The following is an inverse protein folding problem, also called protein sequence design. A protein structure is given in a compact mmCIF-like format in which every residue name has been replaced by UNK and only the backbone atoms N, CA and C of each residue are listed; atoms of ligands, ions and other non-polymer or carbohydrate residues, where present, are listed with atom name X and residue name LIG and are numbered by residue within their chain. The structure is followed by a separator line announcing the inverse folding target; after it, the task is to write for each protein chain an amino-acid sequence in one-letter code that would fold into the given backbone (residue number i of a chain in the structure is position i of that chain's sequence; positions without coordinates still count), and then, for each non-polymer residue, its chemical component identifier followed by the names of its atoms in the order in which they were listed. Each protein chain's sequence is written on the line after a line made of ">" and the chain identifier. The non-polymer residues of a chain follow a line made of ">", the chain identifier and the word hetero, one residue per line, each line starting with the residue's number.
data_IF_409754808350
#
_entry.id   IF_409754808350
#
_cell.length_a   1.000
_cell.length_b   1.000
_cell.length_c   1.000
_cell.angle_alpha   90.00
_cell.angle_beta   90.00
_cell.angle_gamma   90.00
#
_symmetry.space_group_name_H-M   'P 1'
#
loop_
_entity.id
_entity.type
_entity.pdbx_description
1 polymer ?
#
# COMPACT_ATOMS: atom_id res chain seq x y z
N UNK A 1 -1.09 -0.89 -16.87
CA UNK A 1 0.45 -1.99 -17.37
C UNK A 1 -0.38 -3.06 -17.22
N UNK A 2 -0.63 -3.78 -18.08
CA UNK A 2 -1.42 -5.38 -17.90
C UNK A 2 -0.63 -6.40 -17.17
N UNK A 3 -1.38 -6.43 -16.12
CA UNK A 3 -1.62 -6.97 -14.70
C UNK A 3 -0.88 -8.34 -14.93
N UNK A 4 0.54 -8.69 -14.77
CA UNK A 4 1.40 -10.49 -15.16
C UNK A 4 1.01 -10.73 -14.00
N UNK A 5 0.69 -10.21 -12.84
CA UNK A 5 1.39 -10.85 -11.71
C UNK A 5 0.36 -10.61 -10.47
N UNK A 6 0.78 -11.39 -9.44
CA UNK A 6 0.14 -11.17 -7.93
C UNK A 6 -0.75 -11.78 -7.23
N UNK A 7 -1.63 -12.83 -8.15
CA UNK A 7 -3.17 -13.71 -8.25
C UNK A 7 -2.97 -14.58 -7.11
N UNK A 8 -1.72 -15.31 -6.60
CA UNK A 8 -1.83 -16.17 -6.01
C UNK A 8 -1.44 -15.52 -4.41
N UNK A 9 -1.29 -14.61 -4.47
CA UNK A 9 -0.72 -13.55 -3.16
C UNK A 9 -2.71 -13.55 -2.71
N UNK A 10 -2.70 -12.58 -4.21
CA UNK A 10 -4.51 -11.91 -3.53
C UNK A 10 -5.55 -13.25 -3.31
N UNK A 11 -5.41 -14.51 -3.34
CA UNK A 11 -5.78 -15.64 -3.46
C UNK A 11 -5.20 -16.38 -2.02
N UNK A 12 -4.56 -15.99 -1.41
CA UNK A 12 -4.15 -16.23 -0.14
C UNK A 12 -4.33 -15.81 1.00
N UNK A 13 -4.21 -14.59 0.69
CA UNK A 13 -4.78 -13.26 1.38
C UNK A 13 -6.27 -13.32 1.58
N UNK A 14 -6.69 -13.31 0.73
CA UNK A 14 -8.15 -13.58 1.21
C UNK A 14 -9.13 -14.77 1.26
N UNK A 15 -8.49 -15.93 1.18
CA UNK A 15 -8.84 -16.88 1.35
C UNK A 15 -10.15 -17.48 2.58
N UNK A 16 -9.37 -17.01 3.84
CA UNK A 16 -9.88 -17.50 5.29
C UNK A 16 -10.75 -16.38 4.95
N UNK A 17 -11.38 -14.79 4.46
CA UNK A 17 -12.28 -14.03 4.85
C UNK A 17 -13.41 -14.30 3.18
N UNK A 18 -13.50 -14.82 2.89
CA UNK A 18 -14.03 -15.62 1.26
C UNK A 18 -15.00 -16.01 2.14
N UNK A 19 -16.51 -16.05 1.12
CA UNK A 19 -17.92 -16.93 1.34
C UNK A 19 -17.41 -18.24 0.93
N UNK A 20 -17.58 -19.61 1.67
CA UNK A 20 -17.66 -20.31 1.35
C UNK A 20 -17.51 -20.97 0.08
N UNK A 21 -18.35 -20.99 -0.84
CA UNK A 21 -18.19 -21.23 -2.11
C UNK A 21 -17.15 -20.39 -3.05
N UNK A 22 -16.66 -19.26 -2.58
CA UNK A 22 -15.49 -18.45 -2.99
C UNK A 22 -13.99 -18.85 -2.64
N UNK A 23 -14.17 -18.86 -1.17
CA UNK A 23 -13.39 -20.28 -0.53
C UNK A 23 -12.50 -21.85 -1.41
N UNK A 24 -13.96 -21.98 -1.53
CA UNK A 24 -13.91 -23.86 -2.11
C UNK A 24 -13.24 -23.30 -3.74
N UNK A 25 -12.88 -22.36 -4.28
CA UNK A 25 -12.35 -21.72 -5.94
C UNK A 25 -11.25 -21.58 -5.52
N UNK A 26 -10.51 -20.42 -4.15
CA UNK A 26 -9.52 -19.84 -3.93
C UNK A 26 -8.64 -20.79 -3.68
N UNK A 27 -9.28 -21.83 -2.67
CA UNK A 27 -8.32 -23.33 -2.03
C UNK A 27 -8.02 -24.68 -3.25
N UNK A 28 -8.92 -24.48 -4.51
CA UNK A 28 -8.83 -25.12 -5.41
C UNK A 28 -7.28 -24.89 -5.99
N UNK A 29 -7.70 -23.12 -6.36
CA UNK A 29 -6.50 -22.54 -7.31
C UNK A 29 -5.58 -22.41 -6.92
N UNK A 30 -5.27 -22.53 -5.37
CA UNK A 30 -3.88 -22.16 -4.63
C UNK A 30 -3.36 -23.87 -4.52
N UNK A 31 -4.13 -24.82 -4.38
CA UNK A 31 -3.85 -26.56 -4.19
C UNK A 31 -3.37 -26.64 -6.11
N UNK A 32 -3.81 -26.18 -7.06
CA UNK A 32 -3.48 -26.93 -7.98
C UNK A 32 -2.86 -25.76 -9.34
N UNK A 33 -2.66 -24.59 -9.18
CA UNK A 33 -2.30 -23.44 -10.04
C UNK A 33 -2.01 -23.47 -11.29
N UNK A 34 -0.91 -24.60 -11.94
CA UNK A 34 -0.98 -24.91 -12.79
C UNK A 34 -2.16 -25.50 -13.33
N UNK A 35 -2.87 -25.71 -13.12
CA UNK A 35 -3.77 -26.59 -13.51
C UNK A 35 -5.27 -25.60 -13.72
N UNK A 36 -5.16 -24.33 -12.73
CA UNK A 36 -6.21 -23.54 -12.97
C UNK A 36 -6.39 -22.72 -14.01
N UNK A 37 -4.65 -22.45 -14.14
CA UNK A 37 -4.43 -21.31 -15.49
C UNK A 37 -4.79 -22.11 -17.21
N UNK A 38 -5.48 -23.05 -17.26
CA UNK A 38 -5.73 -24.30 -18.00
C UNK A 38 -7.15 -24.26 -18.45
N UNK A 39 -7.81 -23.69 -16.95
CA UNK A 39 -9.39 -24.21 -17.00
C UNK A 39 -10.40 -22.68 -17.59
N UNK A 40 -11.44 -23.22 -18.00
CA UNK A 40 -12.81 -22.15 -18.19
C UNK A 40 -13.19 -21.91 -16.94
N UNK A 41 -14.36 -20.70 -16.28
CA UNK A 41 -14.54 -21.10 -15.36
C UNK A 41 -16.03 -21.73 -15.32
N UNK A 42 -16.51 -22.38 -15.79
CA UNK A 42 -17.21 -23.53 -15.84
C UNK A 42 -16.55 -24.99 -15.15
N UNK A 43 -15.48 -25.36 -15.35
CA UNK A 43 -14.58 -25.70 -15.28
C UNK A 43 -13.42 -25.61 -13.97
N UNK A 44 -13.33 -24.68 -13.61
CA UNK A 44 -13.30 -24.37 -12.27
C UNK A 44 -14.25 -24.51 -10.95
N UNK A 45 -15.47 -23.82 -11.60
CA UNK A 45 -16.66 -24.33 -10.86
C UNK A 45 -16.71 -25.63 -10.49
N UNK A 46 -16.58 -26.82 -11.47
CA UNK A 46 -17.00 -28.25 -11.40
C UNK A 46 -15.66 -28.93 -10.23
N UNK A 47 -14.15 -28.49 -11.04
CA UNK A 47 -13.19 -28.98 -10.22
C UNK A 47 -13.19 -28.43 -8.66
N UNK A 48 -13.49 -27.03 -8.43
CA UNK A 48 -13.55 -26.67 -7.26
C UNK A 48 -15.27 -27.51 -6.23
N UNK A 49 -15.93 -27.52 -6.75
CA UNK A 49 -17.58 -28.17 -6.46
C UNK A 49 -18.08 -26.94 -6.07
N UNK A 50 -18.14 -26.68 -7.21
CA UNK A 50 -19.07 -24.64 -7.03
C UNK A 50 -19.70 -24.74 -8.50
N UNK A 51 -19.80 -23.24 -8.69
CA UNK A 51 -20.42 -23.17 -9.99
C UNK A 51 -19.49 -22.35 -10.43
N UNK A 52 -19.77 -22.17 -11.77
CA UNK A 52 -19.10 -20.94 -13.03
C UNK A 52 -19.67 -19.01 -12.08
N UNK A 53 -20.65 -18.69 -11.35
CA UNK A 53 -21.01 -18.03 -11.19
C UNK A 53 -19.81 -17.84 -9.69
N UNK A 54 -19.64 -18.73 -8.36
CA UNK A 54 -19.38 -18.58 -7.62
C UNK A 54 -17.34 -17.96 -8.35
N UNK A 55 -17.07 -18.27 -8.84
CA UNK A 55 -15.88 -18.23 -9.72
C UNK A 55 -15.67 -16.53 -10.28
N UNK A 56 -17.02 -16.23 -10.74
CA UNK A 56 -17.30 -15.09 -11.13
C UNK A 56 -17.27 -14.09 -9.72
N UNK A 57 -17.97 -14.72 -9.29
CA UNK A 57 -17.89 -13.62 -7.74
C UNK A 57 -16.51 -13.42 -6.94
N UNK A 58 -16.31 -14.42 -6.92
CA UNK A 58 -14.28 -14.71 -6.53
C UNK A 58 -13.47 -13.52 -7.38
N UNK A 59 -13.50 -13.52 -8.41
CA UNK A 59 -13.18 -12.10 -9.10
C UNK A 59 -13.17 -11.52 -8.52
N UNK A 60 -14.50 -10.80 -8.61
CA UNK A 60 -15.12 -9.14 -7.76
C UNK A 60 -14.55 -8.97 -6.08
N UNK A 61 -14.35 -10.39 -5.55
CA UNK A 61 -14.11 -10.02 -3.77
C UNK A 61 -12.87 -9.98 -4.28
N UNK A 62 -11.96 -10.43 -4.99
CA UNK A 62 -10.60 -10.53 -5.04
C UNK A 62 -10.11 -8.73 -6.03
N UNK A 63 -11.16 -7.96 -6.66
CA UNK A 63 -11.17 -6.33 -7.15
C UNK A 63 -10.26 -7.32 -9.07
N UNK A 64 -10.49 -8.08 -9.04
CA UNK A 64 -10.06 -8.24 -10.93
C UNK A 64 -11.21 -8.40 -11.46
N UNK A 65 -11.09 -7.84 -12.85
CA UNK A 65 -11.39 -7.89 -13.77
C UNK A 65 -12.83 -8.91 -14.07
N UNK A 66 -12.08 -9.71 -14.15
CA UNK A 66 -12.82 -11.36 -14.86
C UNK A 66 -10.92 -12.48 -14.32
N UNK A 67 -11.83 -13.66 -14.99
CA UNK A 67 -10.78 -15.03 -14.58
C UNK A 67 -9.86 -14.76 -15.55
N UNK A 68 -9.98 -14.28 -16.30
CA UNK A 68 -8.72 -14.07 -17.74
C UNK A 68 -7.59 -13.28 -16.95
N UNK A 69 -8.35 -12.13 -16.42
CA UNK A 69 -7.23 -11.57 -15.86
C UNK A 69 -6.42 -12.14 -14.64
N UNK A 70 -7.27 -13.31 -13.77
CA UNK A 70 -6.92 -13.64 -12.61
C UNK A 70 -6.12 -14.75 -13.04
N UNK A 71 -6.42 -15.65 -14.12
CA UNK A 71 -5.33 -16.60 -14.60
C UNK A 71 -3.87 -16.37 -15.15
N UNK A 72 -3.95 -14.93 -15.89
CA UNK A 72 -2.80 -13.84 -16.13
C UNK A 72 -2.07 -14.26 -15.35
N UNK A 73 -2.41 -13.22 -13.81
CA UNK A 73 -1.74 -12.81 -12.88
C UNK A 73 -1.17 -14.33 -12.12
N UNK A 74 -2.13 -15.40 -12.16
CA UNK A 74 -1.88 -16.39 -11.53
C UNK A 74 -0.59 -17.17 -12.66
N UNK A 75 -0.66 -17.02 -13.72
CA UNK A 75 0.80 -17.72 -14.57
C UNK A 75 1.82 -16.49 -14.80
N UNK A 76 2.14 -15.72 -14.32
CA UNK A 76 3.10 -15.27 -13.98
C UNK A 76 3.66 -14.83 -12.70
N UNK A 77 3.17 -15.68 -11.86
CA UNK A 77 3.06 -15.76 -10.71
C UNK A 77 4.29 -17.61 -10.44
N UNK A 78 3.24 -18.09 -11.33
CA UNK A 78 4.12 -19.80 -11.80
C UNK A 78 5.75 -19.39 -12.41
N UNK A 79 5.68 -18.52 -13.25
CA UNK A 79 7.00 -17.86 -13.76
C UNK A 79 7.96 -17.36 -13.09
N UNK A 80 7.64 -16.96 -11.95
CA UNK A 80 8.65 -16.27 -10.92
C UNK A 80 9.36 -17.38 -9.88
N UNK A 81 10.58 -18.06 -10.38
CA UNK A 81 11.35 -18.85 -9.98
C UNK A 81 11.63 -18.62 -8.03
N UNK A 82 10.71 -19.45 -7.25
CA UNK A 82 11.06 -19.08 -5.78
C UNK A 82 11.83 -19.80 -5.22
N UNK A 83 13.43 -20.02 -6.36
CA UNK A 83 14.52 -20.70 -5.79
C UNK A 83 15.86 -20.09 -5.03
N UNK A 84 15.49 -19.41 -4.55
CA UNK A 84 16.49 -18.40 -3.78
C UNK A 84 15.72 -18.49 -2.06
N UNK A 85 16.60 -19.65 -1.04
CA UNK A 85 16.62 -19.38 0.01
C UNK A 85 16.67 -17.50 0.47
N UNK A 86 15.67 -17.20 1.09
CA UNK A 86 15.56 -16.28 1.68
C UNK A 86 15.49 -15.53 2.77
N UNK A 87 15.82 -16.63 3.81
CA UNK A 87 15.71 -16.62 5.33
C UNK A 87 17.11 -16.53 5.52
N UNK A 88 16.99 -15.12 7.04
CA UNK A 88 18.27 -14.82 7.61
C UNK A 88 18.97 -16.18 8.55
N UNK A 89 19.92 -16.72 8.48
CA UNK A 89 20.37 -17.75 9.45
C UNK A 89 21.25 -16.96 10.68
N UNK A 90 21.25 -17.72 11.77
CA UNK A 90 22.35 -16.67 12.70
C UNK A 90 23.84 -17.14 12.55
N UNK A 91 24.16 -16.14 12.51
CA UNK A 91 26.17 -16.08 12.00
C UNK A 91 25.91 -16.37 11.33
N UNK A 92 25.26 -16.06 9.86
CA UNK A 92 25.51 -16.57 8.27
C UNK A 92 26.68 -15.33 7.81
N UNK A 93 27.39 -15.65 6.62
CA UNK A 93 28.64 -14.64 6.02
C UNK A 93 27.82 -13.00 5.94
N UNK A 94 28.43 -11.91 6.35
CA UNK A 94 27.89 -11.01 5.78
C UNK A 94 27.06 -10.42 4.08
N UNK A 95 28.15 -11.13 3.72
CA UNK A 95 27.76 -11.17 1.74
C UNK A 95 26.57 -12.00 1.53
N UNK A 96 25.92 -13.14 2.41
CA UNK A 96 25.14 -13.67 2.14
C UNK A 96 23.97 -12.77 2.58
N UNK A 97 23.75 -11.97 3.95
CA UNK A 97 23.13 -11.08 4.21
C UNK A 97 22.74 -9.81 3.38
N UNK A 98 23.91 -9.33 3.03
CA UNK A 98 23.44 -8.16 2.11
C UNK A 98 22.88 -8.61 0.63
N UNK A 99 23.21 -10.04 -0.09
CA UNK A 99 22.56 -10.42 -1.23
C UNK A 99 20.88 -10.79 -0.72
N UNK A 100 20.72 -11.44 0.58
CA UNK A 100 19.27 -12.04 0.78
C UNK A 100 18.64 -10.35 1.53
N UNK A 101 19.11 -9.39 2.36
CA UNK A 101 18.50 -8.78 1.77
C UNK A 101 17.72 -7.34 1.15
N UNK A 102 18.68 -7.51 -0.26
CA UNK A 102 18.61 -6.94 -1.55
C UNK A 102 17.70 -7.92 -1.95
N UNK A 103 17.30 -9.17 -2.07
CA UNK A 103 17.09 -9.97 -3.11
C UNK A 103 15.08 -9.89 -2.55
N UNK A 104 15.29 -9.71 -0.96
CA UNK A 104 14.23 -9.67 -0.25
C UNK A 104 13.32 -8.53 -0.66
N UNK A 105 14.27 -6.96 -0.75
CA UNK A 105 14.00 -5.52 -0.79
C UNK A 105 13.16 -5.53 -2.27
N UNK A 106 14.47 -6.60 -3.70
CA UNK A 106 13.50 -5.97 -4.50
C UNK A 106 12.51 -6.59 -5.03
N UNK A 107 11.86 -7.60 -4.15
CA UNK A 107 11.44 -8.62 -4.90
C UNK A 107 9.87 -8.20 -4.08
N UNK A 108 9.82 -7.60 -2.73
CA UNK A 108 8.62 -7.03 -1.97
C UNK A 108 8.33 -5.47 -2.34
N UNK A 109 9.23 -4.64 -3.07
CA UNK A 109 9.00 -3.59 -3.88
C UNK A 109 8.46 -3.92 -5.56
N UNK A 110 8.52 -4.75 -5.94
CA UNK A 110 8.31 -5.73 -7.32
C UNK A 110 6.51 -6.34 -7.01
N UNK A 111 6.78 -7.00 -5.94
CA UNK A 111 5.26 -7.83 -5.68
C UNK A 111 3.92 -6.06 -5.25
N UNK A 112 4.62 -5.73 -4.38
CA UNK A 112 3.71 -4.30 -4.29
C UNK A 112 3.41 -3.55 -5.09
N UNK A 113 4.19 -2.97 -6.26
CA UNK A 113 4.29 -2.48 -7.51
C UNK A 113 2.86 -2.99 -8.01
N UNK A 114 2.93 -4.65 -8.24
CA UNK A 114 2.36 -5.61 -8.93
C UNK A 114 0.51 -5.67 -8.29
N UNK A 115 0.39 -5.22 -6.82
CA UNK A 115 -0.62 -5.39 -5.83
C UNK A 115 -1.20 -3.81 -6.62
N UNK A 116 -0.60 -2.88 -6.82
CA UNK A 116 -1.19 -1.61 -6.88
C UNK A 116 -2.65 -1.12 -7.68
N UNK A 117 -4.16 -1.15 -7.09
CA UNK A 117 -5.52 -0.68 -8.31
C UNK A 117 -4.48 0.67 -9.03
N UNK A 118 -4.87 0.80 -10.53
CA UNK A 118 -4.27 2.12 -11.17
C UNK A 118 -5.77 3.09 -10.81
N UNK A 119 -7.07 1.96 -10.62
CA UNK A 119 -7.98 3.45 -10.40
C UNK A 119 -8.10 3.64 -8.98
N UNK A 120 -7.63 3.26 -7.98
CA UNK A 120 -7.31 3.48 -6.38
C UNK A 120 -6.41 4.85 -6.32
N UNK A 121 -5.16 4.07 -7.02
CA UNK A 121 -4.04 4.90 -7.43
C UNK A 121 -4.72 6.75 -7.73
N UNK A 122 -5.40 6.36 -8.96
CA UNK A 122 -5.82 7.57 -9.67
C UNK A 122 -6.92 8.64 -8.59
N UNK A 123 -7.44 7.63 -7.68
CA UNK A 123 -8.42 8.43 -6.90
C UNK A 123 -7.29 9.17 -5.82
N UNK A 124 -6.56 8.78 -5.48
CA UNK A 124 -5.72 8.84 -4.24
C UNK A 124 -4.85 10.01 -4.65
N UNK A 125 -4.11 10.31 -5.89
CA UNK A 125 -3.57 10.85 -6.34
C UNK A 125 -4.52 12.21 -6.96
N UNK A 126 -4.98 12.17 -7.30
CA UNK A 126 -6.81 12.90 -7.30
C UNK A 126 -7.08 13.89 -6.30
N UNK A 127 -7.35 13.41 -5.20
CA UNK A 127 -7.81 13.57 -3.86
C UNK A 127 -6.55 14.44 -2.98
N UNK A 128 -5.35 14.01 -3.02
CA UNK A 128 -4.21 14.49 -2.45
C UNK A 128 -3.44 15.73 -3.38
N UNK A 129 -3.81 15.64 -4.12
CA UNK A 129 -3.34 16.78 -4.93
C UNK A 129 -4.51 18.52 -5.15
N UNK A 130 -5.70 17.62 -4.67
CA UNK A 130 -6.68 19.17 -4.50
C UNK A 130 -7.09 19.38 -3.36
N UNK A 131 -6.19 18.74 -2.16
CA UNK A 131 -6.49 18.63 -0.98
C UNK A 131 -6.18 19.49 -0.07
N UNK A 132 -6.48 20.33 0.30
CA UNK A 132 -7.05 21.67 1.40
C UNK A 132 -5.78 21.38 2.88
N UNK A 133 -5.58 20.24 3.46
CA UNK A 133 -5.01 19.82 4.32
C UNK A 133 -5.12 18.40 4.27
N UNK A 134 -3.63 17.28 4.10
CA UNK A 134 -3.33 16.15 4.11
C UNK A 134 -2.85 15.64 5.88
N UNK A 135 -3.80 15.11 6.44
CA UNK A 135 -3.50 14.47 7.91
C UNK A 135 -3.02 12.83 7.54
N UNK A 136 -1.96 12.74 7.97
CA UNK A 136 -1.01 11.53 7.83
C UNK A 136 -1.11 10.66 9.61
N UNK A 137 -1.17 9.35 9.44
CA UNK A 137 -1.70 9.34 11.25
C UNK A 137 -0.77 7.23 10.49
N UNK A 138 -0.15 7.10 11.58
CA UNK A 138 0.65 5.78 11.68
C UNK A 138 1.37 5.37 12.88
N UNK A 139 1.47 4.21 13.52
CA UNK A 139 2.39 3.83 15.01
C UNK A 139 3.50 3.27 14.56
N UNK A 140 4.40 3.44 15.42
CA UNK A 140 5.63 2.69 15.27
C UNK A 140 6.12 2.78 13.94
N UNK A 141 6.47 1.71 12.83
CA UNK A 141 6.97 1.96 11.92
C UNK A 141 6.24 2.39 10.87
N UNK A 142 4.82 2.00 10.77
CA UNK A 142 4.42 2.93 9.85
C UNK A 142 4.36 4.32 10.20
N UNK A 143 4.42 4.70 11.37
CA UNK A 143 4.48 5.91 11.88
C UNK A 143 5.41 6.65 10.99
N UNK A 144 7.06 5.92 10.46
CA UNK A 144 7.82 6.55 10.10
C UNK A 144 7.68 7.08 8.54
N UNK A 145 6.93 5.84 8.06
CA UNK A 145 6.03 6.15 6.68
C UNK A 145 5.35 7.41 6.71
N UNK A 146 4.34 7.83 7.32
CA UNK A 146 3.61 8.91 7.50
C UNK A 146 4.67 9.65 7.95
N UNK A 147 5.73 10.11 8.76
CA UNK A 147 6.19 10.95 8.81
C UNK A 147 7.25 11.02 7.40
N UNK A 148 7.76 10.34 6.74
CA UNK A 148 8.35 10.05 5.24
C UNK A 148 7.24 10.88 4.28
N UNK A 149 6.16 10.85 4.43
CA UNK A 149 4.89 11.17 3.49
C UNK A 149 5.10 12.41 4.17
N UNK A 150 4.74 13.21 4.86
CA UNK A 150 4.37 14.38 5.79
C UNK A 150 5.60 15.28 5.17
N UNK A 151 6.72 15.11 5.20
CA UNK A 151 7.74 15.60 4.71
C UNK A 151 8.24 15.84 3.18
N UNK A 152 7.82 14.34 2.25
CA UNK A 152 7.91 14.85 0.57
C UNK A 152 6.56 15.95 0.25
N UNK A 153 5.39 15.36 1.31
CA UNK A 153 4.02 16.41 0.81
C UNK A 153 4.49 17.92 1.07
N UNK A 154 5.44 18.61 2.67
CA UNK A 154 5.41 20.05 2.40
C UNK A 154 6.69 20.57 1.46
N UNK A 155 7.32 19.71 0.95
CA UNK A 155 8.11 19.87 -0.39
C UNK A 155 7.44 20.24 -1.59
N UNK A 156 6.90 20.23 -1.87
CA UNK A 156 5.83 20.43 -2.84
C UNK A 156 4.41 21.47 -2.55
N UNK A 157 4.43 22.18 -1.52
CA UNK A 157 3.38 23.26 -0.94
C UNK A 157 2.16 22.52 -0.31
N UNK A 158 2.06 21.58 0.01
CA UNK A 158 0.58 20.70 0.36
C UNK A 158 0.98 20.89 1.87
N UNK A 159 -0.38 21.04 2.54
CA UNK A 159 -0.08 21.14 4.04
C UNK A 159 -0.68 20.34 4.27
N UNK A 160 0.49 19.34 4.79
CA UNK A 160 0.49 17.96 5.17
C UNK A 160 0.70 18.38 6.90
N UNK A 161 0.70 17.29 7.25
CA UNK A 161 1.23 16.49 8.45
C UNK A 161 0.90 15.82 9.46
N UNK A 162 1.85 14.73 9.83
CA UNK A 162 2.06 13.08 9.90
C UNK A 162 1.76 13.44 12.09
N UNK A 163 0.58 12.52 12.15
CA UNK A 163 1.06 12.32 13.83
C UNK A 163 0.99 10.96 14.08
N UNK A 164 1.63 10.62 15.19
CA UNK A 164 1.68 9.37 15.86
C UNK A 164 1.38 9.37 17.06
N UNK A 165 1.08 10.00 17.77
CA UNK A 165 0.09 10.30 19.37
C UNK A 165 -1.29 10.20 18.44
N UNK A 166 -1.90 9.04 19.09
CA UNK A 166 -3.30 9.05 19.23
C UNK A 166 -4.13 10.49 18.98
N UNK A 167 -4.29 10.77 20.62
CA UNK A 167 -4.75 12.24 20.89
C UNK A 167 -4.56 13.42 19.55
N UNK A 168 -3.37 13.50 19.91
CA UNK A 168 -2.86 14.84 18.89
C UNK A 168 -4.00 14.48 17.18
N UNK A 169 -3.73 13.07 16.93
CA UNK A 169 -4.33 12.60 15.65
C UNK A 169 -5.67 12.97 15.59
N UNK A 170 -6.29 12.15 16.45
CA UNK A 170 -8.12 12.42 16.59
C UNK A 170 -8.34 13.88 17.12
N UNK A 171 -7.72 14.24 17.54
CA UNK A 171 -8.07 15.93 17.47
C UNK A 171 -7.77 16.99 16.55
N UNK A 172 -6.71 16.53 15.45
CA UNK A 172 -6.71 17.10 14.28
C UNK A 172 -7.87 16.73 13.33
N UNK A 173 -8.08 15.23 13.48
CA UNK A 173 -9.06 15.10 12.62
C UNK A 173 -10.51 14.95 12.76
N UNK A 174 -11.03 15.39 13.80
CA UNK A 174 -12.11 15.84 14.46
C UNK A 174 -12.78 17.12 14.04
N UNK A 175 -11.49 17.84 13.64
CA UNK A 175 -12.02 18.70 13.03
C UNK A 175 -11.69 19.27 11.37
N UNK A 176 -11.78 17.88 10.62
CA UNK A 176 -11.63 18.12 8.89
C UNK A 176 -12.73 18.76 8.15
N UNK A 177 -12.35 19.04 7.01
CA UNK A 177 -13.44 19.67 6.70
C UNK A 177 -13.28 19.13 5.05
N UNK A 178 -14.34 19.78 4.48
CA UNK A 178 -14.62 19.27 2.90
C UNK A 178 -13.05 19.92 2.19
N UNK A 179 -12.60 18.71 1.72
CA UNK A 179 -11.46 18.48 0.69
C UNK A 179 -10.19 18.16 1.58
N UNK A 180 -10.15 18.28 2.90
CA UNK A 180 -9.05 17.42 3.65
C UNK A 180 -9.00 16.20 3.47
N UNK A 181 -8.09 15.31 3.71
CA UNK A 181 -7.65 14.32 3.29
C UNK A 181 -6.68 13.65 4.30
N UNK A 182 -7.48 12.61 4.78
CA UNK A 182 -7.21 11.64 5.97
C UNK A 182 -6.32 10.29 5.54
N UNK A 183 -5.29 10.05 5.88
CA UNK A 183 -4.08 8.81 5.52
C UNK A 183 -4.40 7.69 6.56
N UNK A 184 -4.39 6.74 7.05
CA UNK A 184 -4.22 5.98 7.94
C UNK A 184 -3.36 4.74 7.41
N UNK A 185 -2.01 5.21 8.00
CA UNK A 185 -0.89 3.41 7.67
C UNK A 185 -1.24 2.49 8.73
N UNK A 186 -1.46 1.16 8.15
CA UNK A 186 -1.26 0.48 8.96
C UNK A 186 -0.84 -1.23 8.48
N UNK A 187 0.50 -1.48 8.53
CA UNK A 187 1.15 -2.95 7.69
C UNK A 187 -0.08 -3.78 7.63
N UNK A 188 -0.37 -3.95 9.23
CA UNK A 188 -1.14 -5.73 9.58
C UNK A 188 -2.55 -5.09 8.88
N UNK A 189 -3.04 -3.80 8.66
CA UNK A 189 -4.82 -3.52 8.84
C UNK A 189 -5.54 -3.59 9.65
N UNK A 190 -5.08 -4.09 11.32
CA UNK A 190 -5.14 -4.69 12.18
C UNK A 190 -5.12 -3.81 13.35
N UNK A 191 -4.44 -2.38 13.49
CA UNK A 191 -4.07 -1.06 14.58
C UNK A 191 -5.16 -0.53 15.06
N UNK A 192 -5.65 -1.15 15.73
CA UNK A 192 -6.70 -0.50 16.19
C UNK A 192 -6.58 0.99 16.41
N UNK A 193 -5.30 2.04 16.69
CA UNK A 193 -5.12 3.38 16.58
C UNK A 193 -5.91 3.67 15.39
N UNK A 194 -5.08 3.37 14.25
CA UNK A 194 -5.54 3.52 13.28
C UNK A 194 -6.82 3.30 12.38
N UNK A 195 -7.26 2.12 12.76
CA UNK A 195 -8.94 2.07 12.76
C UNK A 195 -9.62 3.19 13.43
N UNK A 196 -9.37 3.47 14.94
CA UNK A 196 -10.10 4.47 15.18
C UNK A 196 -10.00 6.23 14.79
N UNK A 197 -9.11 6.19 13.87
CA UNK A 197 -8.52 7.50 13.30
C UNK A 197 -9.53 7.75 12.32
N UNK A 198 -9.44 6.51 11.23
CA UNK A 198 -10.13 6.29 10.23
C UNK A 198 -11.48 6.47 10.51
N UNK A 199 -12.33 5.63 11.33
CA UNK A 199 -13.64 5.75 11.89
C UNK A 199 -13.57 6.99 12.32
N UNK A 200 -13.17 7.93 12.61
CA UNK A 200 -13.33 9.19 13.24
C UNK A 200 -13.56 9.90 12.36
N UNK A 201 -12.31 10.02 11.15
CA UNK A 201 -12.74 10.84 10.37
C UNK A 201 -13.65 10.86 9.34
N UNK A 202 -14.49 9.26 9.35
CA UNK A 202 -15.55 8.90 8.31
C UNK A 202 -16.90 9.41 8.75
N UNK A 203 -16.32 9.92 9.97
CA UNK A 203 -17.68 10.49 10.68
C UNK A 203 -17.65 12.49 10.27
N UNK A 204 -16.52 12.52 9.30
CA UNK A 204 -16.55 14.09 8.96
C UNK A 204 -16.45 14.40 7.05
N UNK A 205 -16.55 15.55 6.79
CA UNK A 205 -16.44 15.63 5.16
C UNK A 205 -14.92 15.50 4.17
N UNK A 206 -13.90 15.03 5.42
CA UNK A 206 -12.75 14.52 4.78
C UNK A 206 -12.49 13.21 3.89
N UNK A 207 -11.69 12.67 2.78
CA UNK A 207 -11.74 12.01 2.29
C UNK A 207 -10.45 10.67 2.88
N UNK A 208 -10.93 9.91 2.99
CA UNK A 208 -11.03 8.71 3.72
C UNK A 208 -9.47 7.80 2.65
N UNK A 209 -7.90 7.39 3.26
CA UNK A 209 -7.64 6.74 2.29
C UNK A 209 -6.64 5.53 3.37
N UNK A 210 -6.44 4.20 3.23
CA UNK A 210 -5.65 3.47 3.76
C UNK A 210 -4.90 2.72 3.06
N UNK A 211 -3.23 2.61 3.74
CA UNK A 211 -2.52 2.12 3.44
C UNK A 211 -2.22 0.77 4.28
N UNK A 212 -2.71 -0.64 3.47
CA UNK A 212 -2.16 -1.14 4.25
C UNK A 212 -1.99 -2.82 3.51
N UNK A 213 -1.63 -4.01 4.23
CA UNK A 213 -1.28 -5.02 3.54
C UNK A 213 -2.59 -5.37 2.76
N UNK A 214 -2.21 -6.15 1.25
CA UNK A 214 -3.61 -6.48 0.52
C UNK A 214 -4.51 -7.61 1.17
N UNK A 215 -5.86 -6.90 1.41
CA UNK A 215 -6.57 -8.14 1.75
C UNK A 215 -7.79 -7.29 2.51
N UNK A 216 -8.66 -7.55 3.00
CA UNK A 216 -9.71 -7.06 3.66
C UNK A 216 -9.67 -7.10 5.46
N UNK A 217 -9.29 -5.82 5.50
CA UNK A 217 -8.91 -5.72 6.97
C UNK A 217 -9.37 -4.54 7.76
N UNK A 218 -9.62 -4.60 9.03
CA UNK A 218 -10.45 -3.32 9.78
C UNK A 218 -10.37 -2.25 9.25
N UNK A 219 -9.10 -1.90 8.89
CA UNK A 219 -8.60 -0.63 8.49
C UNK A 219 -8.86 0.19 7.12
N UNK A 220 -8.91 -1.30 5.90
CA UNK A 220 -9.44 -0.57 4.78
C UNK A 220 -10.66 -0.79 4.69
N UNK A 221 -11.25 -1.25 5.57
CA UNK A 221 -12.82 -1.55 5.51
C UNK A 221 -13.62 0.08 5.77
N UNK A 222 -12.98 1.03 6.35
CA UNK A 222 -13.13 2.14 7.08
C UNK A 222 -12.74 3.62 6.26
N UNK A 223 -12.00 2.84 4.81
CA UNK A 223 -11.45 3.89 3.91
C UNK A 223 -12.40 3.93 2.89
N UNK A 224 -12.81 5.55 2.39
CA UNK A 224 -13.11 5.39 0.76
C UNK A 224 -12.03 5.13 -0.19
N UNK A 225 -10.88 4.90 0.02
CA UNK A 225 -9.89 4.84 -1.05
C UNK A 225 -8.82 3.88 -0.21
N UNK A 226 -8.96 2.32 -1.44
CA UNK A 226 -7.78 1.69 -0.37
C UNK A 226 -6.49 1.11 -1.30
N UNK A 227 -5.41 1.65 -0.77
CA UNK A 227 -4.29 1.04 -1.44
C UNK A 227 -3.32 0.24 -0.59
N UNK A 228 -2.89 -1.13 -1.21
CA UNK A 228 -2.24 -2.04 -0.53
C UNK A 228 -0.93 -1.97 -1.14
N UNK A 229 -0.26 -2.59 -0.07
CA UNK A 229 0.64 -3.17 -0.28
C UNK A 229 1.08 -4.57 -0.30
N UNK A 230 2.27 -5.15 -0.74
CA UNK A 230 2.53 -7.04 -0.55
C UNK A 230 2.65 -7.58 0.79
N UNK A 231 2.01 -8.58 1.24
CA UNK A 231 1.83 -9.17 2.52
C UNK A 231 2.73 -9.94 2.96
N UNK A 232 3.59 -10.05 2.10
CA UNK A 232 4.91 -11.03 1.98
C UNK A 232 5.80 -10.79 3.30
N UNK A 233 5.62 -12.13 4.55
CA UNK A 233 6.42 -11.88 5.79
C UNK A 233 8.20 -12.00 5.70
N UNK A 234 8.60 -10.96 6.71
CA UNK A 234 10.10 -10.87 6.71
C UNK A 234 10.21 -12.03 7.28
N UNK A 235 11.44 -12.82 7.10
CA UNK A 235 12.14 -14.00 7.23
C UNK A 235 12.27 -14.10 8.61
N UNK A 236 12.61 -15.25 8.70
CA UNK A 236 12.12 -16.26 10.19
C UNK A 236 12.67 -15.64 11.44
N UNK A 237 13.67 -14.66 11.36
CA UNK A 237 14.05 -13.69 12.25
C UNK A 237 13.32 -12.38 11.85
N UNK A 238 12.16 -12.02 13.08
CA UNK A 238 11.56 -10.94 12.89
C UNK A 238 12.32 -9.54 12.79
N UNK A 239 12.09 -8.88 12.01
CA UNK A 239 13.47 -8.21 10.77
C UNK A 239 12.63 -6.85 10.50
N UNK A 240 12.97 -6.51 12.41
CA UNK A 240 12.25 -4.82 12.65
C UNK A 240 11.28 -4.37 11.92
N UNK A 241 10.46 -4.82 11.23
CA UNK A 241 9.38 -3.92 10.17
C UNK A 241 10.20 -3.32 8.73
N UNK A 242 11.67 -3.98 8.68
CA UNK A 242 12.35 -3.73 7.11
C UNK A 242 11.75 -3.80 6.20
N UNK A 243 10.76 -4.93 5.63
CA UNK A 243 10.31 -4.90 4.94
C UNK A 243 9.04 -4.20 4.21
N UNK A 244 8.26 -4.57 5.36
CA UNK A 244 6.79 -3.73 5.30
C UNK A 244 7.04 -2.33 5.41
N UNK A 245 8.02 -1.81 6.00
CA UNK A 245 8.14 -0.44 6.03
C UNK A 245 8.72 -0.24 4.07
N UNK A 246 9.72 -0.82 3.83
CA UNK A 246 10.11 -0.79 2.50
C UNK A 246 8.92 -0.31 1.71
N UNK A 247 7.73 -1.30 1.91
CA UNK A 247 6.63 -1.74 0.72
C UNK A 247 5.60 -0.38 0.83
N UNK A 248 5.56 0.46 2.07
CA UNK A 248 4.86 1.44 2.41
C UNK A 248 5.39 2.55 1.75
N UNK A 249 6.95 2.96 2.29
CA UNK A 249 7.50 4.00 1.53
C UNK A 249 7.53 4.13 -0.37
N UNK A 250 7.50 3.40 -0.54
CA UNK A 250 7.41 2.86 -2.21
C UNK A 250 5.93 3.45 -2.89
N UNK A 251 4.84 3.05 -1.59
CA UNK A 251 3.74 3.61 -2.01
C UNK A 251 3.14 5.10 -2.06
N UNK A 252 4.38 5.25 -1.17
CA UNK A 252 4.63 7.17 -0.44
C UNK A 252 4.90 7.67 -1.80
N UNK A 253 6.41 6.91 -2.11
CA UNK A 253 6.76 7.59 -3.67
C UNK A 253 6.17 7.49 -4.64
N UNK A 254 5.15 6.73 -4.74
CA UNK A 254 4.05 6.37 -6.17
C UNK A 254 3.11 7.84 -5.47
N UNK A 255 2.83 7.64 -4.75
CA UNK A 255 1.81 8.68 -4.43
C UNK A 255 2.22 10.14 -4.58
N UNK A 256 3.57 10.36 -4.27
CA UNK A 256 4.31 11.63 -3.59
C UNK A 256 4.61 12.21 -5.40
N UNK A 257 4.68 11.34 -6.75
CA UNK A 257 5.26 10.87 -7.61
C UNK A 257 4.20 11.40 -8.71
N UNK A 258 2.56 11.02 -8.17
CA UNK A 258 1.88 10.97 -8.82
C UNK A 258 0.94 12.27 -8.59
N UNK A 259 1.34 13.15 -7.34
CA UNK A 259 0.99 14.25 -7.23
C UNK A 259 1.43 15.31 -7.58
N UNK A 260 3.25 15.10 -7.50
CA UNK A 260 3.77 16.07 -8.55
C UNK A 260 3.59 16.45 -9.95
N UNK A 261 3.32 15.08 -10.58
CA UNK A 261 3.35 14.74 -12.22
C UNK A 261 1.72 15.33 -12.21
N UNK A 262 0.58 15.17 -11.75
CA UNK A 262 -0.51 15.86 -11.59
C UNK A 262 -0.66 17.41 -11.65
N UNK A 263 0.28 17.74 -11.34
CA UNK A 263 0.19 19.47 -10.81
C UNK A 263 1.42 20.03 -10.76
N UNK A 264 2.37 19.52 -11.83
CA UNK A 264 3.97 19.89 -12.35
C UNK A 264 4.08 21.24 -12.70
N UNK A 265 3.46 22.22 -13.09
CA UNK A 265 3.67 23.44 -13.30
C UNK A 265 3.54 23.94 -11.67
N UNK A 266 3.02 23.96 -11.10
CA UNK A 266 2.51 24.01 -9.68
C UNK A 266 4.23 24.00 -8.54
N UNK A 267 4.02 22.40 -8.71
CA UNK A 267 4.95 22.03 -8.28
C UNK A 267 6.18 21.98 -8.01
N UNK A 268 6.95 22.09 -9.40
CA UNK A 268 8.22 22.17 -9.86
C UNK A 268 9.17 23.16 -9.10
N UNK A 269 8.11 24.32 -9.22
CA UNK A 269 8.75 25.43 -8.30
C UNK A 269 9.06 25.73 -6.82
N UNK A 270 8.13 25.40 -6.11
CA UNK A 270 8.37 24.79 -4.69
C UNK A 270 9.27 23.88 -4.58
N UNK A 271 9.81 22.71 -4.98
CA UNK A 271 10.67 22.24 -5.25
C UNK A 271 12.14 22.60 -5.49
N UNK A 272 12.25 23.63 -6.00
CA UNK A 272 13.38 24.60 -6.50
C UNK A 272 13.74 25.50 -5.65
N UNK A 273 12.42 26.04 -4.94
CA UNK A 273 12.65 27.24 -3.85
C UNK A 273 12.91 26.21 -2.55
N UNK A 274 12.29 25.12 -2.11
CA UNK A 274 12.48 24.48 -1.17
C UNK A 274 14.05 23.42 -0.45
N UNK A 275 14.79 23.45 -2.12
CA UNK A 275 16.01 23.37 -2.09
C UNK A 275 16.71 23.79 -2.12
N UNK A 276 16.50 25.13 -2.81
CA UNK A 276 17.48 26.29 -2.67
C UNK A 276 17.39 27.01 -1.26
N UNK A 277 16.29 27.60 -0.43
CA UNK A 277 15.92 27.45 0.78
C UNK A 277 16.94 26.60 2.11
N UNK A 278 16.97 25.35 1.45
CA UNK A 278 17.70 24.34 2.73
C UNK A 278 18.78 24.41 2.38
N UNK A 279 19.76 24.38 1.19
CA UNK A 279 21.17 24.51 0.85
C UNK A 279 21.59 25.56 1.41
N UNK A 280 20.75 27.14 1.39
CA UNK A 280 20.95 27.96 1.98
C UNK A 280 21.09 28.36 3.76
N UNK A 281 20.78 27.42 4.47
CA UNK A 281 20.41 26.84 5.96
C UNK A 281 21.91 26.99 6.77
N UNK A 282 23.10 26.73 5.66
CA UNK A 282 24.17 26.77 6.61
C UNK A 282 25.05 28.14 6.53
N UNK A 283 24.40 29.09 5.67
CA UNK A 283 24.94 30.18 5.76
C UNK A 283 24.80 30.98 7.18
N UNK A 284 25.71 31.99 7.16
CA UNK A 284 26.04 32.50 8.32
C UNK A 284 24.47 33.80 8.69
N UNK A 285 24.06 33.25 9.38
CA UNK A 285 22.70 34.10 10.10
C UNK A 285 22.98 35.66 9.82
N UNK A 286 22.10 36.68 9.42
CA UNK A 286 22.77 38.04 9.03
C UNK A 286 21.64 38.56 10.01
N UNK A 287 21.83 39.63 11.36
CA UNK A 287 20.80 39.84 11.90
C UNK A 287 19.99 41.04 10.83
N UNK A 288 19.10 41.06 10.74
CA UNK A 288 17.68 41.65 10.39
C UNK A 288 17.66 42.84 10.95
N UNK A 289 18.26 44.00 9.95
CA UNK A 289 17.85 45.65 10.07
C UNK A 289 16.50 45.79 10.46
N UNK A 290 16.59 46.16 11.55
CA UNK A 290 15.46 46.88 11.91
C UNK A 290 15.20 48.19 11.01
N UNK A 291 14.52 48.58 10.96
CA UNK A 291 14.06 49.73 10.17
C UNK A 291 13.04 50.41 11.20
#
# INVERSE_FOLDING_TARGET
>A
MEKINAGLIMLSEMREKLPPSEKKVASFILEHPTQAIKMTAVELGEASQTSSAAVVRLCKSLHVSDVQELKLRIAGDLQRKNTVDRDIEANEPLQSIVEKVTLQSSDILTQTANLIDEAELERAVSALAKARRIIFFGVGASGITAMDADQKFLRINRHSKAFMDLHLGATSVVNAQEGDVVVGISFSGETHEVAKILEIAGETPATTISLTRYGNSLVSSLADICLYVSPNVEATFRSGATSSRLAQLLVIDILFMGVVTSAYNQTIDYLDETRTVIQGLHKKVTKRKIK
#
